data_IF_750827486299
#
_entry.id   IF_750827486299
#
_cell.length_a   1.000
_cell.length_b   1.000
_cell.length_c   1.000
_cell.angle_alpha   90.00
_cell.angle_beta   90.00
_cell.angle_gamma   90.00
#
_symmetry.space_group_name_H-M   'P 1'
#
loop_
_entity.id
_entity.type
_entity.pdbx_description
1 polymer ?
#
# COMPACT_ATOMS: atom_id res chain seq x y z
N UNK A 1 -7.61 25.84 12.01
CA UNK A 1 -7.87 26.12 10.58
C UNK A 1 -6.71 24.41 10.08
N UNK A 2 -7.20 23.34 10.30
CA UNK A 2 -6.02 22.51 9.93
C UNK A 2 -7.54 21.60 8.87
N UNK A 3 -7.26 22.22 7.33
CA UNK A 3 -8.04 21.75 6.58
C UNK A 3 -6.80 19.66 6.26
N UNK A 4 -6.72 18.82 6.91
CA UNK A 4 -6.70 17.68 6.24
C UNK A 4 -7.17 17.36 4.96
N UNK A 5 -6.10 17.63 4.10
CA UNK A 5 -6.47 17.26 2.63
C UNK A 5 -7.21 15.82 3.05
N UNK A 6 -8.00 15.27 2.07
CA UNK A 6 -8.80 13.57 2.01
C UNK A 6 -7.41 13.31 1.60
N UNK A 7 -6.66 12.34 2.54
CA UNK A 7 -5.36 11.38 1.97
C UNK A 7 -6.31 10.13 1.05
N UNK A 8 -6.40 11.14 -0.75
CA UNK A 8 -6.84 9.94 -1.51
C UNK A 8 -5.62 9.13 -2.00
N UNK A 9 -6.03 8.06 -1.79
CA UNK A 9 -4.65 6.96 -2.49
C UNK A 9 -5.22 6.96 -3.97
N UNK A 10 -3.91 6.82 -5.39
CA UNK A 10 -4.21 6.65 -6.23
C UNK A 10 -3.66 5.42 -6.79
N UNK A 11 -4.99 4.76 -7.04
CA UNK A 11 -4.36 3.54 -7.72
C UNK A 11 -4.49 3.32 -9.37
N UNK A 12 -4.28 2.04 -10.10
CA UNK A 12 -4.82 1.93 -10.79
C UNK A 12 -6.27 1.26 -11.38
N UNK A 13 -6.45 1.43 -12.23
CA UNK A 13 -8.00 1.15 -12.60
C UNK A 13 -8.22 -0.33 -12.44
N UNK A 14 -7.19 -1.17 -13.21
CA UNK A 14 -6.88 -2.68 -12.72
C UNK A 14 -6.89 -2.89 -11.43
N UNK A 15 -5.96 -2.43 -10.70
CA UNK A 15 -5.89 -2.69 -8.89
C UNK A 15 -6.84 -2.30 -8.22
N UNK A 16 -7.37 -1.40 -8.66
CA UNK A 16 -8.74 -0.91 -8.07
C UNK A 16 -9.94 -2.33 -8.19
N UNK A 17 -10.16 -2.92 -9.39
CA UNK A 17 -11.29 -3.99 -9.80
C UNK A 17 -10.81 -4.93 -8.84
N UNK A 18 -9.35 -5.19 -8.94
CA UNK A 18 -8.74 -6.67 -8.19
C UNK A 18 -8.51 -6.27 -6.86
N UNK A 19 -8.34 -5.52 -6.21
CA UNK A 19 -8.56 -4.97 -4.50
C UNK A 19 -10.21 -5.31 -3.69
N UNK A 20 -10.76 -4.53 -4.88
CA UNK A 20 -12.54 -4.93 -4.75
C UNK A 20 -13.09 -6.26 -4.53
N UNK A 21 -12.14 -6.69 -5.63
CA UNK A 21 -12.52 -8.10 -5.54
C UNK A 21 -11.83 -8.67 -4.47
N UNK A 22 -10.92 -8.58 -4.01
CA UNK A 22 -9.85 -9.34 -3.09
C UNK A 22 -10.79 -8.88 -1.28
N UNK A 23 -11.39 -7.71 -1.12
CA UNK A 23 -12.06 -7.33 -0.26
C UNK A 23 -13.52 -8.11 -0.80
N UNK A 24 -14.32 -8.70 -1.52
CA UNK A 24 -15.42 -9.49 -1.59
C UNK A 24 -16.47 -8.67 -0.98
N UNK A 25 -18.07 -9.06 -1.01
CA UNK A 25 -18.75 -8.25 -0.51
C UNK A 25 -19.27 -8.35 1.12
N UNK A 26 -18.39 -8.55 1.87
CA UNK A 26 -18.76 -8.53 3.06
C UNK A 26 -18.08 -6.99 3.95
N UNK A 27 -18.64 -6.40 4.66
CA UNK A 27 -18.29 -4.95 5.03
C UNK A 27 -17.22 -5.97 5.96
N UNK A 28 -16.25 -5.38 5.86
CA UNK A 28 -14.77 -5.78 7.02
C UNK A 28 -14.89 -5.31 8.28
N UNK A 29 -14.92 -6.19 9.78
CA UNK A 29 -14.78 -5.37 11.03
C UNK A 29 -13.93 -4.34 10.91
N UNK A 30 -14.12 -3.43 12.01
CA UNK A 30 -13.85 -1.90 12.08
C UNK A 30 -11.96 -2.29 13.02
N UNK A 31 -11.47 -1.58 12.51
CA UNK A 31 -10.17 -1.69 13.00
C UNK A 31 -9.01 -2.95 12.28
N UNK A 32 -9.60 -3.52 11.26
CA UNK A 32 -8.56 -4.35 10.11
C UNK A 32 -7.76 -4.30 9.44
N UNK A 33 -7.00 -4.40 8.71
CA UNK A 33 -6.26 -3.65 7.66
C UNK A 33 -7.35 -3.92 6.40
N UNK A 34 -8.10 -4.86 6.62
CA UNK A 34 -9.52 -4.88 5.43
C UNK A 34 -9.93 -3.44 5.53
N UNK A 35 -10.79 -3.14 6.49
CA UNK A 35 -10.90 -2.05 6.60
C UNK A 35 -10.67 -0.52 6.47
N UNK A 36 -9.27 -0.64 6.75
CA UNK A 36 -8.37 0.90 6.53
C UNK A 36 -8.24 0.31 4.90
N UNK A 37 -7.78 -0.60 3.84
CA UNK A 37 -8.41 -1.01 2.41
C UNK A 37 -9.36 -0.33 2.08
N UNK A 38 -10.38 -0.81 2.39
CA UNK A 38 -11.65 -0.61 2.46
C UNK A 38 -12.03 1.07 2.12
N UNK A 39 -11.97 1.46 2.95
CA UNK A 39 -11.77 3.09 3.52
C UNK A 39 -10.80 3.51 2.28
N UNK A 40 -9.63 3.42 1.91
CA UNK A 40 -8.74 3.87 1.10
C UNK A 40 -9.60 3.65 -0.26
N UNK A 41 -9.86 2.57 -0.27
CA UNK A 41 -10.52 2.20 -2.35
C UNK A 41 -11.39 3.17 -2.39
N UNK A 42 -12.44 3.43 -1.06
CA UNK A 42 -13.58 4.19 -0.97
C UNK A 42 -13.65 5.63 -1.70
N UNK A 43 -12.18 6.47 -1.55
CA UNK A 43 -11.96 7.83 -1.77
C UNK A 43 -11.13 7.49 -2.80
N UNK A 44 -10.39 6.58 -3.17
CA UNK A 44 -9.15 6.21 -4.26
C UNK A 44 -9.42 6.89 -5.82
N UNK A 45 -8.17 8.34 -5.78
CA UNK A 45 -8.01 8.12 -7.66
C UNK A 45 -7.61 7.48 -8.34
N UNK A 46 -8.40 6.53 -9.07
CA UNK A 46 -8.65 5.83 -10.34
C UNK A 46 -7.89 6.38 -11.47
N UNK A 47 -6.58 5.77 -11.88
CA UNK A 47 -5.53 6.35 -12.98
C UNK A 47 -5.49 5.77 -14.01
N UNK A 48 -4.79 5.72 -15.09
CA UNK A 48 -4.30 5.32 -15.93
C UNK A 48 -3.03 4.64 -15.56
N UNK A 49 -1.81 3.69 -15.87
CA UNK A 49 -1.07 3.15 -15.30
C UNK A 49 0.04 3.89 -15.91
N UNK A 50 0.12 4.76 -17.10
CA UNK A 50 0.94 5.85 -17.21
C UNK A 50 0.67 7.00 -16.61
N UNK A 51 -0.42 7.49 -16.15
CA UNK A 51 -0.18 8.82 -14.95
C UNK A 51 0.06 8.52 -13.67
N UNK A 52 -0.21 7.36 -12.96
CA UNK A 52 0.75 7.44 -11.96
C UNK A 52 1.81 7.80 -11.89
N UNK A 53 2.03 9.04 -10.73
CA UNK A 53 2.78 9.02 -10.45
C UNK A 53 4.46 7.74 -10.22
N UNK A 54 5.92 8.50 -10.33
CA UNK A 54 6.82 7.43 -9.76
C UNK A 54 7.33 7.17 -8.43
N UNK A 55 6.86 8.09 -7.62
CA UNK A 55 7.10 8.67 -6.37
C UNK A 55 5.70 8.10 -4.73
N UNK A 56 4.35 7.12 -5.93
CA UNK A 56 3.73 6.95 -5.25
C UNK A 56 3.98 4.72 -5.33
N UNK A 57 3.46 4.38 -4.30
CA UNK A 57 3.45 2.82 -3.96
C UNK A 57 2.04 2.36 -4.41
N UNK A 58 2.27 2.02 -5.44
CA UNK A 58 1.38 0.44 -6.11
C UNK A 58 1.34 -0.41 -6.16
N UNK A 59 0.34 -1.29 -6.20
CA UNK A 59 0.46 -3.05 -6.14
C UNK A 59 2.17 -3.35 -7.10
N UNK A 60 2.70 -4.64 -6.45
CA UNK A 60 3.70 -5.09 -7.06
C UNK A 60 5.37 -3.97 -6.35
N UNK A 61 5.19 -2.63 -5.90
CA UNK A 61 5.95 -1.66 -6.04
C UNK A 61 7.12 -2.01 -4.80
N UNK A 62 8.47 -2.28 -5.19
CA UNK A 62 9.33 -2.67 -4.10
C UNK A 62 10.21 -0.77 -3.94
N UNK A 63 9.78 -0.81 -2.16
CA UNK A 63 10.50 -0.14 -1.13
C UNK A 63 11.69 -0.39 -0.42
N UNK A 64 12.33 0.30 -0.28
CA UNK A 64 13.77 0.26 0.68
C UNK A 64 12.78 1.03 1.99
N UNK A 65 12.80 0.50 3.09
CA UNK A 65 12.41 0.96 4.15
C UNK A 65 12.91 0.87 5.87
N UNK A 66 13.06 1.61 6.30
CA UNK A 66 13.93 2.01 7.97
C UNK A 66 13.13 2.25 8.87
N UNK A 67 13.80 0.83 9.71
CA UNK A 67 13.34 1.35 11.43
C UNK A 67 14.40 1.52 11.95
N UNK A 68 14.03 0.71 13.41
CA UNK A 68 15.09 0.57 14.27
C UNK A 68 15.81 -0.81 13.70
N UNK A 69 15.65 -1.35 13.04
CA UNK A 69 16.19 -2.46 13.03
C UNK A 69 17.21 -2.36 11.97
N UNK A 70 17.01 -1.41 11.16
CA UNK A 70 17.75 -1.24 10.05
C UNK A 70 16.99 -0.36 9.10
N UNK A 71 17.82 -0.96 7.65
CA UNK A 71 16.99 -0.84 5.98
C UNK A 71 16.80 -2.13 5.49
N UNK A 72 15.78 -2.39 4.84
CA UNK A 72 15.37 -3.50 4.42
C UNK A 72 14.38 -3.12 2.96
N UNK A 73 14.31 -4.35 1.83
CA UNK A 73 13.33 -4.43 1.34
C UNK A 73 12.21 -4.70 1.40
N UNK A 74 10.99 -4.16 1.11
CA UNK A 74 9.98 -5.12 0.83
C UNK A 74 9.31 -4.61 -0.68
N UNK A 75 8.06 -5.66 -0.49
CA UNK A 75 7.53 -5.73 -1.94
C UNK A 75 5.79 -5.62 -1.87
N UNK A 76 4.96 -4.64 -1.83
CA UNK A 76 3.47 -4.53 -1.66
C UNK A 76 3.02 -5.59 -2.88
N UNK A 77 2.31 -6.69 -2.27
CA UNK A 77 1.84 -8.01 -3.20
C UNK A 77 0.41 -8.54 -2.70
N UNK A 78 -0.04 -9.28 -3.46
CA UNK A 78 -1.17 -9.87 -3.41
C UNK A 78 -1.26 -10.88 -2.35
N UNK A 79 -2.26 -11.42 -1.39
CA UNK A 79 -1.99 -12.22 -0.64
C UNK A 79 -1.84 -13.74 -0.86
N UNK A 80 -1.67 -13.82 -2.15
CA UNK A 80 -1.07 -15.58 -2.66
C UNK A 80 0.56 -15.44 -2.78
N UNK A 81 0.88 -14.04 -2.62
CA UNK A 81 2.30 -13.86 -2.88
C UNK A 81 3.00 -13.86 -1.59
N UNK A 82 2.24 -13.49 -0.43
CA UNK A 82 2.87 -13.36 0.35
C UNK A 82 3.74 -13.85 1.36
N UNK A 83 5.08 -13.44 1.54
CA UNK A 83 6.10 -14.18 1.62
C UNK A 83 7.09 -13.44 2.77
N UNK A 84 6.94 -13.64 4.02
CA UNK A 84 7.57 -12.62 4.84
C UNK A 84 8.92 -12.34 4.95
N UNK A 85 9.64 -13.79 4.64
CA UNK A 85 11.31 -14.22 4.62
C UNK A 85 11.61 -13.49 3.50
N UNK A 86 11.17 -13.46 2.40
CA UNK A 86 11.40 -12.62 1.09
C UNK A 86 10.92 -11.39 1.02
N UNK A 87 10.62 -10.54 2.23
CA UNK A 87 10.19 -9.29 2.00
C UNK A 87 8.90 -9.03 1.14
N UNK A 88 7.79 -10.33 0.77
CA UNK A 88 6.98 -9.84 0.69
C UNK A 88 5.63 -9.79 1.29
N UNK A 89 5.13 -8.43 1.42
CA UNK A 89 4.10 -7.65 1.94
C UNK A 89 2.65 -7.75 1.87
N UNK A 90 1.77 -8.63 2.13
CA UNK A 90 0.79 -8.53 1.78
C UNK A 90 -0.08 -6.99 1.96
N UNK A 91 -0.99 -6.89 0.69
CA UNK A 91 -1.78 -5.34 1.08
C UNK A 91 -3.17 -5.96 2.37
N UNK A 92 -3.42 -7.20 2.67
CA UNK A 92 -4.67 -7.25 3.41
C UNK A 92 -3.38 -7.21 4.99
N UNK A 93 -2.39 -6.96 4.70
CA UNK A 93 -1.57 -6.88 6.27
C UNK A 93 -1.96 -5.35 7.09
N UNK A 94 -1.71 -5.18 7.80
CA UNK A 94 -2.16 -3.73 8.60
C UNK A 94 -0.52 -2.71 7.96
N UNK A 95 1.09 -3.02 7.76
CA UNK A 95 1.66 -2.69 7.03
C UNK A 95 1.60 -1.99 5.40
N UNK A 96 0.62 -3.11 4.80
CA UNK A 96 0.83 -3.85 3.14
C UNK A 96 -0.49 -1.95 3.26
N UNK A 97 -1.56 -2.23 3.78
CA UNK A 97 -2.61 -1.43 3.51
C UNK A 97 -2.73 0.04 3.97
N UNK A 98 -1.22 0.17 4.45
CA UNK A 98 -0.86 1.42 5.36
C UNK A 98 0.26 2.07 4.23
N UNK A 99 0.78 0.96 3.30
CA UNK A 99 1.86 0.96 2.36
C UNK A 99 1.11 1.69 0.76
N UNK A 100 -0.17 0.86 0.44
CA UNK A 100 -0.60 1.64 -0.54
C UNK A 100 -0.81 2.82 -0.67
N UNK A 101 -0.36 3.50 -2.14
CA UNK A 101 -0.64 5.34 -2.47
C UNK A 101 -0.31 5.98 -1.39
N UNK A 102 0.92 5.16 -0.63
CA UNK A 102 2.06 6.32 0.18
C UNK A 102 3.00 6.72 -0.71
N UNK A 103 3.28 7.90 -0.75
CA UNK A 103 3.83 8.90 -1.32
C UNK A 103 5.81 8.75 -0.71
N UNK A 104 6.55 8.97 -1.50
CA UNK A 104 8.33 8.41 -1.23
C UNK A 104 8.46 9.71 -1.31
N UNK A 105 10.07 10.33 -0.87
CA UNK A 105 10.08 9.96 0.78
C UNK A 105 8.97 9.97 1.24
N UNK A 106 8.50 9.25 2.61
CA UNK A 106 8.05 9.58 3.81
C UNK A 106 7.53 8.53 5.27
N UNK A 107 6.48 8.66 5.65
CA UNK A 107 6.19 7.84 6.81
C UNK A 107 5.10 7.51 6.81
N UNK A 108 5.05 5.82 7.21
CA UNK A 108 3.81 5.03 7.48
C UNK A 108 3.64 4.56 8.36
N UNK A 109 2.53 4.77 9.19
CA UNK A 109 2.32 4.69 10.44
C UNK A 109 0.90 3.19 10.64
N UNK A 110 0.83 2.14 11.48
CA UNK A 110 -0.11 1.37 11.62
C UNK A 110 -0.17 0.74 12.74
N UNK A 111 -1.56 0.14 13.10
CA UNK A 111 -1.57 -0.77 14.37
C UNK A 111 -1.76 -2.25 14.15
N UNK A 112 -0.69 -2.86 14.51
CA UNK A 112 -0.67 -4.48 14.45
C UNK A 112 -2.01 -4.87 14.92
N UNK A 113 -1.82 -6.46 14.83
CA UNK A 113 -3.41 -7.13 16.29
C UNK A 113 -2.77 -7.15 17.48
N UNK A 114 -1.08 -6.84 17.73
CA UNK A 114 -0.92 -6.75 19.37
C UNK A 114 -1.61 -5.59 19.87
N UNK A 115 -1.82 -4.45 19.08
CA UNK A 115 -2.08 -3.32 19.25
C UNK A 115 -1.37 -2.30 19.58
N UNK A 116 0.34 -2.33 19.57
CA UNK A 116 1.10 -1.50 20.04
C UNK A 116 1.40 -0.76 18.18
N UNK A 117 1.69 0.28 18.04
CA UNK A 117 1.35 1.21 16.95
C UNK A 117 2.78 1.21 16.94
N UNK A 118 2.89 0.58 15.10
CA UNK A 118 3.99 0.71 14.38
C UNK A 118 4.03 1.72 13.39
N UNK A 119 5.82 1.79 13.00
CA UNK A 119 6.05 3.08 11.93
C UNK A 119 7.40 3.04 11.26
N UNK A 120 7.49 3.44 10.13
CA UNK A 120 8.94 3.14 9.39
C UNK A 120 8.73 4.18 8.21
N UNK A 121 10.06 4.24 7.84
CA UNK A 121 10.37 5.70 7.20
C UNK A 121 10.80 4.97 5.50
N UNK A 122 9.66 5.40 4.99
CA UNK A 122 9.92 4.91 3.38
C UNK A 122 11.05 5.42 2.54
N UNK A 123 12.01 4.98 2.35
CA UNK A 123 13.32 6.07 1.34
C UNK A 123 13.16 6.07 0.31
N UNK A 124 12.98 5.18 -0.66
CA UNK A 124 12.89 5.61 -2.16
C UNK A 124 11.76 4.02 -2.79
N UNK A 125 11.14 4.05 -3.65
CA UNK A 125 11.18 3.38 -4.49
C UNK A 125 11.97 2.58 -5.68
N UNK A 126 12.11 1.37 -5.23
CA UNK A 126 13.42 0.36 -6.08
C UNK A 126 12.63 0.14 -7.22
N UNK A 127 11.60 -0.33 -7.13
CA UNK A 127 10.87 -0.68 -8.61
C UNK A 127 9.11 0.18 -8.64
N UNK A 128 8.82 0.36 -9.38
CA UNK A 128 7.21 0.33 -9.47
C UNK A 128 6.93 -0.28 -11.10
N UNK A 129 5.63 -0.84 -10.80
CA UNK A 129 5.56 -1.38 -12.14
C UNK A 129 5.19 -0.42 -13.39
N UNK A 130 4.36 0.40 -12.91
CA UNK A 130 4.10 1.62 -13.89
C UNK A 130 5.44 2.32 -14.30
N UNK A 131 6.20 3.23 -13.76
CA UNK A 131 7.53 3.52 -14.25
C UNK A 131 8.51 2.88 -14.90
N UNK A 132 8.02 1.45 -15.18
CA UNK A 132 9.07 0.38 -15.83
C UNK A 132 8.15 -0.11 -16.83
N UNK A 133 6.61 0.01 -17.28
CA UNK A 133 6.11 -0.05 -18.09
C UNK A 133 5.55 -1.56 -18.02
N UNK A 134 5.05 -2.14 -17.11
CA UNK A 134 4.44 -3.59 -16.82
C UNK A 134 3.53 -2.73 -15.82
N UNK A 135 2.35 -2.60 -17.33
CA UNK A 135 1.01 -1.81 -16.56
C UNK A 135 -0.39 -2.96 -16.55
N UNK A 136 0.42 -4.48 -16.01
CA UNK A 136 -0.10 -5.59 -15.85
C UNK A 136 0.10 -6.62 -14.26
N UNK A 137 0.64 -5.87 -13.62
CA UNK A 137 1.66 -6.62 -12.60
C UNK A 137 0.46 -6.93 -11.60
#
# INVERSE_FOLDING_TARGET
MQSGSPHYITVSELDYVRLTSLLGDREPAPGTAQAVLAEALDQADQAEPRAIPADIVTMQTRVEVEDEGGTRLITLCYPKEADAAKGMVSVLSPMGAALLGAQVPGTIGWTPPDGEPRQVRVLRIDYQPEANGDYTA
#
